data_IF_862056127955
#
_entry.id   IF_862056127955
#
_cell.length_a   1.000
_cell.length_b   1.000
_cell.length_c   1.000
_cell.angle_alpha   90.00
_cell.angle_beta   90.00
_cell.angle_gamma   90.00
#
_symmetry.space_group_name_H-M   'P 1'
#
loop_
_entity.id
_entity.type
_entity.pdbx_description
1 polymer ?
#
# COMPACT_ATOMS: atom_id res chain seq x y z
N UNK A 1 7.60 27.65 10.12
CA UNK A 1 8.60 28.06 9.45
C UNK A 1 9.91 27.45 8.98
N UNK A 2 10.10 26.90 7.98
CA UNK A 2 11.20 26.34 7.27
C UNK A 2 12.90 26.73 8.43
N UNK A 3 13.71 25.93 8.90
CA UNK A 3 14.85 26.85 9.22
C UNK A 3 15.75 27.35 8.06
N UNK A 4 16.39 28.59 8.57
CA UNK A 4 16.85 29.55 7.48
C UNK A 4 18.00 28.62 6.78
N UNK A 5 18.69 27.74 6.96
CA UNK A 5 19.79 26.82 6.34
C UNK A 5 18.79 25.75 5.36
N UNK A 6 17.56 25.09 5.50
CA UNK A 6 17.00 24.98 4.03
C UNK A 6 16.42 25.63 3.09
N UNK A 7 15.97 26.61 3.49
CA UNK A 7 15.70 27.95 2.65
C UNK A 7 16.96 28.26 1.58
N UNK A 8 18.14 28.62 2.31
CA UNK A 8 18.50 28.69 1.71
C UNK A 8 20.01 28.09 1.20
N UNK A 9 19.79 26.54 1.32
CA UNK A 9 20.49 25.81 0.80
C UNK A 9 20.16 25.56 -0.82
N UNK A 10 21.67 25.50 -1.68
CA UNK A 10 21.25 25.80 -2.99
C UNK A 10 20.55 24.52 -3.70
N UNK A 11 19.86 25.07 -5.33
CA UNK A 11 18.77 24.15 -5.18
C UNK A 11 19.61 22.94 -5.84
N UNK A 12 18.91 21.62 -6.02
CA UNK A 12 19.48 20.31 -6.36
C UNK A 12 18.91 20.48 -8.06
N UNK A 13 19.97 20.21 -8.87
CA UNK A 13 19.97 20.36 -10.43
C UNK A 13 18.71 19.23 -10.75
N UNK A 14 17.63 19.51 -11.53
CA UNK A 14 16.45 18.85 -11.88
C UNK A 14 16.52 17.66 -12.36
N UNK A 15 17.49 16.82 -13.01
CA UNK A 15 17.74 15.92 -13.09
C UNK A 15 18.11 14.71 -12.15
N UNK A 16 18.66 15.22 -10.87
CA UNK A 16 18.93 14.70 -10.16
C UNK A 16 17.88 14.82 -9.11
N UNK A 17 17.75 15.82 -8.83
CA UNK A 17 15.87 15.95 -7.85
C UNK A 17 14.89 14.81 -8.62
N UNK A 18 14.74 14.81 -10.15
CA UNK A 18 14.10 13.83 -10.52
C UNK A 18 14.23 12.20 -10.11
N UNK A 19 15.40 12.14 -10.09
CA UNK A 19 16.09 10.86 -10.38
C UNK A 19 15.85 10.47 -8.95
N UNK A 20 16.04 11.14 -7.96
CA UNK A 20 15.82 11.06 -6.35
C UNK A 20 14.41 10.55 -6.40
N UNK A 21 13.62 11.39 -6.47
CA UNK A 21 12.24 11.55 -6.36
C UNK A 21 11.49 10.28 -6.93
N UNK A 22 12.16 9.93 -8.21
CA UNK A 22 11.70 8.45 -8.78
C UNK A 22 12.13 7.28 -8.07
N UNK A 23 13.70 7.15 -7.88
CA UNK A 23 13.71 5.86 -6.65
C UNK A 23 13.14 6.07 -5.43
N UNK A 24 13.05 6.87 -5.13
CA UNK A 24 12.23 7.28 -3.66
C UNK A 24 10.22 6.56 -3.67
N UNK A 25 9.95 7.01 -4.99
CA UNK A 25 8.37 6.48 -4.94
C UNK A 25 8.82 5.12 -5.84
N UNK A 26 10.19 4.77 -6.21
CA UNK A 26 10.11 3.40 -6.45
C UNK A 26 10.40 2.24 -5.51
N UNK A 27 10.99 2.98 -4.68
CA UNK A 27 11.49 2.23 -3.54
C UNK A 27 10.10 1.36 -2.66
N UNK A 28 9.57 2.43 -2.58
CA UNK A 28 7.95 2.49 -1.69
C UNK A 28 7.25 1.32 -2.27
N UNK A 29 6.78 0.97 -3.87
CA UNK A 29 6.24 0.70 -4.10
C UNK A 29 7.05 -1.32 -4.61
N UNK A 30 8.20 -1.07 -4.11
CA UNK A 30 8.87 -2.62 -4.00
C UNK A 30 9.28 -2.98 -5.43
N UNK A 31 7.38 -3.44 -6.03
CA UNK A 31 7.66 -4.07 -7.53
C UNK A 31 6.95 -3.11 -8.28
N UNK A 32 7.64 -2.69 -9.12
CA UNK A 32 6.96 -1.61 -10.23
C UNK A 32 7.24 -1.88 -11.83
N UNK A 33 7.23 -0.90 -12.68
CA UNK A 33 7.16 -0.73 -13.96
C UNK A 33 8.04 0.09 -14.15
N UNK A 34 9.56 -0.10 -14.60
CA UNK A 34 10.37 1.17 -14.66
C UNK A 34 9.96 2.10 -16.24
N UNK A 35 9.74 3.09 -16.13
CA UNK A 35 9.59 3.49 -17.88
C UNK A 35 10.53 4.11 -18.64
N UNK A 36 10.51 3.79 -19.58
CA UNK A 36 11.69 3.68 -20.58
C UNK A 36 12.25 5.05 -20.71
N UNK A 37 11.46 6.13 -20.40
CA UNK A 37 12.27 7.52 -20.81
C UNK A 37 13.34 7.83 -19.04
N UNK A 38 12.96 6.85 -18.16
CA UNK A 38 13.78 6.58 -16.78
C UNK A 38 14.79 6.05 -16.67
N UNK A 39 14.76 4.79 -18.05
CA UNK A 39 16.14 3.71 -18.01
C UNK A 39 17.56 4.32 -17.56
N UNK A 40 17.69 5.94 -18.36
CA UNK A 40 18.84 6.48 -18.24
C UNK A 40 19.37 7.22 -16.79
N UNK A 41 18.17 7.44 -16.04
CA UNK A 41 18.38 7.65 -14.57
C UNK A 41 19.06 7.07 -13.34
N UNK A 42 18.70 5.46 -14.24
CA UNK A 42 19.31 4.22 -12.96
C UNK A 42 20.99 3.80 -13.43
N UNK A 43 21.72 3.06 -12.75
CA UNK A 43 23.05 2.52 -12.91
C UNK A 43 22.66 1.36 -13.30
N UNK A 44 22.85 0.54 -13.80
CA UNK A 44 23.54 -0.63 -15.02
C UNK A 44 22.46 -2.01 -14.29
N UNK A 45 23.18 -1.52 -13.26
CA UNK A 45 22.85 -2.63 -11.91
C UNK A 45 21.99 -2.93 -10.71
N UNK A 46 21.51 -1.47 -10.64
CA UNK A 46 20.62 -0.69 -9.74
C UNK A 46 19.00 -1.38 -9.54
N UNK A 47 18.50 -1.73 -10.69
CA UNK A 47 17.01 -2.53 -10.43
C UNK A 47 17.47 -4.13 -11.81
N UNK A 48 16.66 -5.10 -10.62
CA UNK A 48 16.70 -5.91 -11.93
C UNK A 48 14.87 -6.11 -12.32
N UNK A 49 15.33 -7.04 -14.00
CA UNK A 49 13.67 -7.26 -14.29
C UNK A 49 12.96 -8.82 -13.53
N UNK A 50 11.81 -9.09 -13.95
CA UNK A 50 11.43 -9.32 -12.75
C UNK A 50 9.98 -9.78 -13.69
N UNK A 51 9.36 -11.50 -13.63
CA UNK A 51 8.32 -12.03 -14.28
C UNK A 51 6.90 -12.33 -12.85
N UNK A 52 5.98 -11.34 -13.59
CA UNK A 52 4.75 -12.33 -13.10
C UNK A 52 4.14 -12.74 -13.55
N UNK A 53 4.12 -13.89 -13.12
CA UNK A 53 3.56 -15.07 -14.10
C UNK A 53 1.52 -14.58 -14.90
N UNK A 54 1.16 -14.12 -14.41
CA UNK A 54 -0.14 -13.77 -14.86
C UNK A 54 0.01 -11.94 -15.66
N UNK A 55 1.21 -11.51 -15.87
CA UNK A 55 1.56 -10.33 -16.98
C UNK A 55 2.74 -10.71 -17.46
N UNK A 56 2.38 -10.50 -18.66
CA UNK A 56 3.88 -10.73 -20.02
C UNK A 56 4.90 -9.39 -20.04
N UNK A 57 4.16 -8.27 -19.47
CA UNK A 57 5.14 -7.48 -19.29
C UNK A 57 5.91 -7.01 -18.31
N UNK A 58 7.46 -6.84 -18.36
CA UNK A 58 8.22 -6.85 -17.73
C UNK A 58 8.04 -6.04 -15.99
N UNK A 59 8.64 -6.59 -15.08
CA UNK A 59 8.44 -5.71 -13.98
C UNK A 59 9.72 -5.40 -13.40
N UNK A 60 10.09 -4.50 -12.26
CA UNK A 60 10.95 -4.43 -12.13
C UNK A 60 11.02 -4.64 -10.20
N UNK A 61 12.20 -4.61 -10.06
CA UNK A 61 12.48 -4.33 -8.37
C UNK A 61 13.97 -3.67 -8.44
N UNK A 62 14.66 -3.65 -6.85
CA UNK A 62 15.80 -3.00 -6.97
C UNK A 62 16.32 -4.26 -6.63
N UNK A 63 17.62 -4.21 -7.19
CA UNK A 63 18.94 -5.46 -7.15
C UNK A 63 18.71 -6.02 -5.50
N UNK A 64 19.04 -4.86 -4.91
CA UNK A 64 19.23 -5.07 -3.50
C UNK A 64 17.92 -5.96 -2.64
N UNK A 65 16.82 -5.51 -3.25
CA UNK A 65 15.64 -5.97 -2.84
C UNK A 65 15.06 -7.72 -3.42
N UNK A 66 15.86 -8.58 -4.31
CA UNK A 66 15.81 -9.34 -4.81
C UNK A 66 16.14 -10.59 -4.02
N UNK A 67 16.80 -10.40 -2.92
CA UNK A 67 17.03 -11.33 -2.03
C UNK A 67 15.77 -11.84 -1.60
N UNK A 68 14.75 -10.47 -0.87
CA UNK A 68 13.18 -10.86 -0.29
C UNK A 68 12.44 -11.63 -1.23
N UNK A 69 12.89 -11.56 -2.85
CA UNK A 69 12.11 -12.46 -3.07
C UNK A 69 12.10 -14.08 -3.70
N UNK A 70 13.60 -14.16 -3.43
CA UNK A 70 14.14 -15.47 -3.59
C UNK A 70 14.51 -16.28 -2.54
N UNK A 71 14.36 -15.89 -1.39
CA UNK A 71 14.61 -16.23 -0.05
C UNK A 71 13.10 -17.42 0.53
N UNK A 72 13.29 -18.49 0.88
CA UNK A 72 12.05 -19.18 1.00
C UNK A 72 11.18 -18.34 2.75
N UNK A 73 10.31 -17.88 2.91
CA UNK A 73 9.72 -17.06 3.67
C UNK A 73 8.43 -18.08 4.47
N UNK A 74 8.48 -17.54 5.49
CA UNK A 74 7.39 -18.68 6.43
C UNK A 74 5.91 -18.35 5.91
N UNK A 75 5.21 -19.43 5.62
CA UNK A 75 3.94 -18.99 5.16
C UNK A 75 3.42 -17.63 6.39
N UNK A 76 3.01 -16.72 5.59
CA UNK A 76 2.02 -15.27 6.18
C UNK A 76 0.66 -15.96 6.92
N UNK A 77 0.74 -16.17 7.62
CA UNK A 77 -0.74 -17.36 8.43
C UNK A 77 -1.30 -15.91 9.49
N UNK A 78 -0.33 -15.31 9.62
CA UNK A 78 -1.55 -14.15 11.50
C UNK A 78 -0.78 -13.31 10.82
N UNK A 79 -0.73 -12.44 10.05
CA UNK A 79 -0.31 -10.79 9.77
C UNK A 79 -1.49 -10.30 9.39
N UNK A 80 -2.64 -9.88 10.47
CA UNK A 80 -3.76 -9.11 10.32
C UNK A 80 -3.68 -7.43 9.93
N UNK A 81 -4.09 -6.65 9.23
CA UNK A 81 -3.51 -5.18 9.11
C UNK A 81 -4.74 -4.87 8.52
N UNK A 82 -5.23 -3.58 9.12
CA UNK A 82 -5.96 -2.21 8.50
C UNK A 82 -5.24 -1.42 7.82
N UNK A 83 -5.21 -1.71 6.10
CA UNK A 83 -3.87 -0.62 5.23
C UNK A 83 -4.79 0.84 5.12
N UNK A 84 -3.89 1.49 5.44
CA UNK A 84 -4.36 2.83 5.45
C UNK A 84 -4.25 3.08 4.10
N UNK A 85 -5.44 4.08 3.93
CA UNK A 85 -5.69 4.74 2.46
C UNK A 85 -4.64 4.94 1.51
N UNK A 86 -3.50 5.29 2.30
CA UNK A 86 -2.33 5.83 1.12
C UNK A 86 -0.98 5.03 1.18
N UNK A 87 -1.20 4.18 2.09
CA UNK A 87 -0.28 2.36 2.29
C UNK A 87 0.33 2.74 0.73
N UNK A 88 1.54 2.15 0.75
CA UNK A 88 2.29 2.20 -0.48
C UNK A 88 1.87 0.59 -1.37
N UNK A 89 1.17 -0.26 -0.38
CA UNK A 89 0.78 -1.46 -0.60
C UNK A 89 -0.66 -1.10 -1.49
N UNK A 90 -1.22 -0.68 -1.28
CA UNK A 90 -2.49 -0.61 -1.85
C UNK A 90 -2.86 1.01 -2.76
N UNK A 91 -1.71 1.91 -3.01
CA UNK A 91 -2.18 3.10 -4.03
C UNK A 91 -1.69 2.26 -5.29
N UNK A 92 -0.63 1.77 -5.32
CA UNK A 92 -0.51 1.24 -7.39
C UNK A 92 -2.29 0.21 -7.40
N UNK A 93 -2.57 1.13 -8.04
CA UNK A 93 -4.22 0.52 -8.33
C UNK A 93 -4.22 -0.85 -9.34
N UNK A 94 -3.08 -0.28 -10.51
CA UNK A 94 -2.77 -1.57 -11.49
C UNK A 94 -2.08 -2.66 -10.85
N UNK A 95 -0.77 -2.76 -10.11
CA UNK A 95 -0.74 -4.08 -9.59
C UNK A 95 -1.51 -4.09 -8.20
N UNK A 96 -2.66 -3.85 -8.14
CA UNK A 96 -3.28 -4.53 -6.91
C UNK A 96 -4.16 -5.87 -7.42
N UNK A 97 -4.67 -5.19 -8.97
CA UNK A 97 -5.67 -5.48 -9.56
C UNK A 97 -5.04 -6.88 -10.35
N UNK A 98 -3.51 -7.06 -10.45
CA UNK A 98 -2.96 -7.99 -11.18
C UNK A 98 -2.42 -8.39 -10.50
N UNK A 99 -2.22 -8.55 -8.80
CA UNK A 99 -1.62 -9.04 -8.37
C UNK A 99 -2.42 -9.79 -7.00
N UNK A 100 -3.76 -9.39 -6.81
CA UNK A 100 -4.92 -9.67 -5.71
C UNK A 100 -6.57 -9.20 -6.20
N UNK A 101 -6.77 -9.24 -7.13
CA UNK A 101 -7.83 -8.66 -8.44
C UNK A 101 -8.84 -8.13 -7.51
N UNK A 102 -7.95 -6.58 -6.82
CA UNK A 102 -8.42 -5.83 -5.59
C UNK A 102 -8.60 -4.66 -5.99
N UNK A 103 -9.85 -4.49 -6.93
CA UNK A 103 -10.48 -2.58 -6.65
C UNK A 103 -10.48 -1.61 -5.67
N UNK A 104 -9.70 -0.61 -5.65
CA UNK A 104 -9.38 0.55 -4.21
C UNK A 104 -9.40 1.69 -4.78
N UNK A 105 -9.82 2.49 -4.29
CA UNK A 105 -9.45 3.75 -4.31
C UNK A 105 -10.10 4.73 -2.68
N UNK A 106 -8.84 5.38 -2.45
CA UNK A 106 -9.56 6.46 -1.55
C UNK A 106 -10.66 7.40 -1.68
N UNK A 107 -11.80 7.26 -1.51
CA UNK A 107 -12.76 7.89 -1.79
C UNK A 107 -13.24 9.36 -1.00
N UNK A 108 -12.67 9.75 -0.06
CA UNK A 108 -13.14 10.64 0.99
C UNK A 108 -12.97 12.27 0.22
N UNK A 109 -12.65 12.09 -0.80
CA UNK A 109 -12.94 13.43 -2.01
C UNK A 109 -13.79 13.13 -3.03
N UNK A 110 -14.52 11.46 -2.97
CA UNK A 110 -15.66 11.25 -3.65
C UNK A 110 -16.79 12.05 -3.12
N UNK A 111 -17.64 12.95 -3.91
CA UNK A 111 -19.42 12.93 -3.52
C UNK A 111 -19.69 11.69 -2.76
N UNK A 112 -20.92 11.91 -1.87
CA UNK A 112 -21.13 10.71 -1.16
C UNK A 112 -22.41 9.83 -1.68
N UNK A 113 -23.06 10.52 -3.01
CA UNK A 113 -23.66 10.09 -3.71
C UNK A 113 -23.08 9.01 -4.82
N UNK A 114 -21.80 9.26 -5.12
CA UNK A 114 -21.24 8.63 -5.78
C UNK A 114 -20.00 7.98 -5.86
N UNK A 115 -19.94 7.50 -4.08
CA UNK A 115 -18.93 6.77 -3.82
C UNK A 115 -19.47 5.06 -3.68
N UNK A 116 -18.40 4.28 -4.22
CA UNK A 116 -18.24 2.31 -4.03
C UNK A 116 -18.47 2.20 -3.26
N UNK A 117 -17.38 2.49 -1.65
CA UNK A 117 -17.28 1.64 -0.74
C UNK A 117 -17.42 2.28 0.67
N UNK A 118 -17.65 3.80 0.55
CA UNK A 118 -17.57 4.46 1.68
C UNK A 118 -16.83 6.21 1.92
N UNK A 119 -16.54 6.83 3.03
CA UNK A 119 -15.51 8.04 3.27
C UNK A 119 -14.30 7.58 3.53
N UNK A 120 -13.86 6.57 4.51
CA UNK A 120 -12.73 6.54 5.04
C UNK A 120 -12.41 4.85 4.81
N UNK A 121 -12.43 4.22 3.98
CA UNK A 121 -12.29 2.97 4.21
C UNK A 121 -11.01 2.43 4.21
N UNK A 122 -10.47 1.42 4.74
CA UNK A 122 -9.43 0.86 4.88
C UNK A 122 -9.52 -0.75 4.45
N UNK A 123 -8.29 -0.96 3.72
CA UNK A 123 -8.43 -2.78 3.05
C UNK A 123 -8.12 -3.29 4.20
N UNK A 124 -8.37 -4.72 4.33
CA UNK A 124 -7.73 -5.72 5.24
C UNK A 124 -7.11 -6.56 4.41
N UNK A 125 -5.47 -6.54 4.76
CA UNK A 125 -4.90 -7.78 4.88
C UNK A 125 -4.76 -8.90 5.69
N UNK A 126 -4.78 -9.87 5.32
CA UNK A 126 -4.75 -10.93 5.79
C UNK A 126 -3.56 -11.75 5.55
N UNK A 127 -2.50 -12.13 5.89
CA UNK A 127 -1.15 -12.90 5.74
C UNK A 127 -0.88 -12.30 4.02
N UNK A 128 -1.11 -12.74 2.84
CA UNK A 128 -0.50 -12.24 1.76
C UNK A 128 -1.46 -11.41 1.11
N UNK A 129 -2.87 -11.84 1.52
CA UNK A 129 -4.33 -11.04 1.40
C UNK A 129 -4.63 -10.57 1.12
N UNK A 130 -5.59 -8.91 -0.10
CA UNK A 130 -6.44 -8.30 0.58
C UNK A 130 -7.46 -9.34 0.50
N UNK A 131 -8.33 -9.32 1.88
CA UNK A 131 -9.70 -9.84 1.96
C UNK A 131 -10.75 -9.23 2.23
N UNK A 132 -10.63 -7.97 2.52
CA UNK A 132 -12.05 -7.07 2.28
C UNK A 132 -11.51 -5.78 3.02
N UNK A 133 -12.26 -4.80 3.24
CA UNK A 133 -12.92 -3.62 3.16
C UNK A 133 -13.27 -3.56 4.84
N UNK A 134 -13.27 -2.67 5.58
CA UNK A 134 -13.33 -1.71 6.63
C UNK A 134 -13.59 -0.28 6.54
N UNK A 135 -14.33 0.20 7.25
CA UNK A 135 -15.01 1.37 7.33
C UNK A 135 -14.96 2.27 9.05
N UNK A 136 -13.97 2.10 9.64
CA UNK A 136 -14.16 2.69 11.22
C UNK A 136 -14.40 4.38 11.04
N UNK A 137 -15.33 4.38 11.76
CA UNK A 137 -15.16 5.39 12.32
C UNK A 137 -15.48 6.13 14.32
N UNK A 138 -13.85 7.02 14.28
CA UNK A 138 -13.79 7.05 15.75
C UNK A 138 -15.08 8.13 16.53
N UNK A 139 -15.39 7.88 17.55
CA UNK A 139 -16.16 8.90 18.12
C UNK A 139 -15.23 9.41 19.09
N UNK A 140 -14.46 10.62 18.63
CA UNK A 140 -13.40 11.22 19.95
C UNK A 140 -13.76 11.83 20.85
N UNK A 141 -15.21 11.87 21.19
CA UNK A 141 -15.67 11.97 22.37
C UNK A 141 -15.47 10.89 23.58
N UNK A 142 -16.27 9.92 23.06
CA UNK A 142 -16.50 8.65 23.93
C UNK A 142 -15.22 8.03 23.70
N UNK A 143 -14.39 8.19 22.61
CA UNK A 143 -13.11 6.87 22.35
C UNK A 143 -14.11 5.39 21.54
N UNK A 144 -15.24 5.74 21.31
CA UNK A 144 -15.77 4.23 20.45
C UNK A 144 -15.56 4.32 19.07
N UNK A 145 -15.13 3.51 18.84
CA UNK A 145 -15.24 3.06 17.58
C UNK A 145 -16.17 2.24 16.93
N UNK A 146 -16.98 2.96 16.07
CA UNK A 146 -18.11 2.42 15.30
C UNK A 146 -17.50 1.53 13.85
N UNK A 147 -18.18 0.67 13.50
CA UNK A 147 -17.80 -0.26 12.42
C UNK A 147 -19.38 0.15 11.06
N UNK A 148 -18.80 1.26 10.25
CA UNK A 148 -19.98 1.81 9.31
C UNK A 148 -20.52 0.79 8.63
N UNK A 149 -18.93 -0.47 8.03
CA UNK A 149 -19.26 -0.82 6.80
C UNK A 149 -18.29 -1.76 7.01
N UNK A 150 -18.21 -3.07 6.99
CA UNK A 150 -17.21 -4.42 6.56
C UNK A 150 -17.82 -5.45 5.52
N UNK A 151 -17.08 -5.71 4.76
CA UNK A 151 -16.70 -6.08 3.23
C UNK A 151 -15.92 -6.98 3.05
N UNK A 152 -16.23 -8.26 2.59
CA UNK A 152 -15.50 -9.56 2.31
C UNK A 152 -15.38 -9.92 0.80
N UNK A 153 -14.15 -9.95 0.31
CA UNK A 153 -13.98 -10.16 -0.99
C UNK A 153 -14.45 -11.34 -1.32
N UNK A 154 -14.88 -11.87 -2.66
CA UNK A 154 -15.39 -12.86 -3.14
C UNK A 154 -14.57 -14.09 -2.92
N UNK A 155 -15.15 -15.42 -2.08
CA UNK A 155 -14.43 -16.58 -1.92
C UNK A 155 -13.54 -16.87 -0.61
N UNK A 156 -13.75 -15.16 0.54
CA UNK A 156 -13.17 -15.29 1.65
C UNK A 156 -13.79 -15.79 3.11
N UNK A 157 -13.59 -16.66 3.72
CA UNK A 157 -14.23 -16.71 4.42
C UNK A 157 -13.74 -16.19 5.98
N UNK A 158 -14.40 -15.61 6.46
CA UNK A 158 -13.97 -14.70 8.00
C UNK A 158 -13.72 -15.48 8.93
N UNK A 159 -14.39 -16.89 9.09
CA UNK A 159 -13.71 -17.96 10.13
C UNK A 159 -12.59 -17.97 9.81
N UNK A 160 -11.76 -17.92 9.09
CA UNK A 160 -10.14 -18.26 8.79
C UNK A 160 -9.92 -17.23 10.06
N UNK A 161 -10.26 -15.73 10.21
CA UNK A 161 -9.50 -15.26 10.85
C UNK A 161 -9.35 -15.46 12.84
N UNK A 162 -10.43 -16.54 13.05
CA UNK A 162 -10.34 -16.31 14.15
C UNK A 162 -10.65 -14.91 15.56
N UNK A 163 -10.09 -14.61 16.65
CA UNK A 163 -10.19 -13.42 17.16
C UNK A 163 -9.45 -12.04 16.53
N UNK A 164 -8.49 -12.40 15.17
CA UNK A 164 -7.69 -11.43 14.62
C UNK A 164 -8.46 -10.24 14.53
N UNK A 165 -9.59 -9.93 14.17
CA UNK A 165 -10.52 -8.79 13.61
C UNK A 165 -10.69 -8.13 15.05
N UNK A 166 -11.08 -8.84 16.15
CA UNK A 166 -11.33 -7.93 17.46
C UNK A 166 -10.61 -7.85 18.14
N UNK A 167 -9.04 -8.48 17.84
CA UNK A 167 -7.74 -8.03 18.43
C UNK A 167 -7.26 -6.44 18.13
N UNK A 168 -7.59 -6.59 16.51
CA UNK A 168 -7.11 -5.84 15.82
C UNK A 168 -7.83 -4.56 16.15
N UNK A 169 -8.62 -4.44 16.16
CA UNK A 169 -9.77 -3.32 16.46
C UNK A 169 -9.60 -2.88 17.50
N UNK A 170 -9.35 -3.65 18.63
CA UNK A 170 -8.60 -3.28 19.79
C UNK A 170 -7.28 -2.43 19.62
N UNK A 171 -6.48 -2.71 18.81
CA UNK A 171 -5.62 -2.00 18.79
C UNK A 171 -5.11 -0.67 18.41
N UNK A 172 -6.00 -0.61 17.46
CA UNK A 172 -6.81 0.34 16.38
C UNK A 172 -8.01 1.32 17.31
N UNK A 173 -8.40 0.61 18.42
CA UNK A 173 -8.91 2.03 19.39
C UNK A 173 -7.89 2.45 20.24
N UNK A 174 -6.87 1.45 20.80
CA UNK A 174 -6.14 1.89 22.00
C UNK A 174 -4.77 3.25 21.18
N UNK A 175 -4.34 3.13 19.29
CA UNK A 175 -3.99 4.53 19.25
C UNK A 175 -4.81 5.49 19.08
N UNK A 176 -5.82 5.56 19.27
CA UNK A 176 -6.70 6.54 18.24
C UNK A 176 -7.22 7.47 19.84
N UNK A 177 -7.10 6.84 20.65
CA UNK A 177 -7.83 7.46 22.45
C UNK A 177 -6.22 7.91 22.73
#
# INVERSE_FOLDING_TARGET
LLPEEILNAPAIPDGEADAYLLRKRLRARRLFRLPVAAKQLFDENETTPVQIESDKRPWHVFTDDLPQLTTDHPPLTTNFHFLAPLDPLVYDRDRNRLLWDFEYTWEVYVPQEKRKWGYYVLPILWGDRLVGRIEPRLEKRTGAVTVVSLQWEPGFDPGELGDALEERLADFVALAC
#
